data_IF_945776624974
#
_entry.id   IF_945776624974
#
_cell.length_a   1.000
_cell.length_b   1.000
_cell.length_c   1.000
_cell.angle_alpha   90.00
_cell.angle_beta   90.00
_cell.angle_gamma   90.00
#
_symmetry.space_group_name_H-M   'P 1'
#
loop_
_entity.id
_entity.type
_entity.pdbx_description
1 polymer ?
#
# COMPACT_ATOMS: atom_id res chain seq x y z
N UNK A 1 11.81 15.52 -17.03
CA UNK A 1 12.71 16.55 -16.91
C UNK A 1 13.90 16.26 -16.32
N UNK A 2 15.30 17.47 -16.61
CA UNK A 2 16.70 16.90 -16.94
C UNK A 2 16.80 17.51 -15.42
N UNK A 3 16.51 17.87 -14.22
CA UNK A 3 16.50 18.59 -12.97
C UNK A 3 16.55 17.00 -12.27
N UNK A 4 14.94 16.18 -12.60
CA UNK A 4 14.28 15.47 -12.03
C UNK A 4 15.48 14.18 -12.40
N UNK A 5 16.20 14.26 -13.52
CA UNK A 5 17.07 13.28 -13.56
C UNK A 5 18.36 13.44 -13.01
N UNK A 6 18.65 14.61 -12.65
CA UNK A 6 20.41 14.99 -12.11
C UNK A 6 20.12 14.59 -10.71
N UNK A 7 18.44 14.69 -9.76
CA UNK A 7 18.90 14.16 -8.79
C UNK A 7 19.25 12.88 -8.53
N UNK A 8 18.37 11.93 -9.70
CA UNK A 8 18.39 10.64 -9.07
C UNK A 8 19.82 10.45 -9.89
N UNK A 9 20.85 10.67 -10.36
CA UNK A 9 22.40 10.65 -10.02
C UNK A 9 22.37 10.88 -9.49
N UNK A 10 23.51 10.33 -8.84
CA UNK A 10 24.84 10.64 -7.63
C UNK A 10 25.96 9.64 -7.23
N UNK A 11 26.76 9.98 -7.69
CA UNK A 11 28.10 9.01 -7.66
C UNK A 11 28.08 8.06 -8.58
N UNK A 12 28.03 8.08 -9.81
CA UNK A 12 27.51 7.23 -10.79
C UNK A 12 26.44 6.14 -10.45
N UNK A 13 25.72 6.47 -9.99
CA UNK A 13 24.16 5.42 -9.67
C UNK A 13 23.16 5.72 -10.09
N UNK A 14 22.45 5.48 -10.76
CA UNK A 14 20.85 5.70 -10.82
C UNK A 14 20.14 5.23 -10.06
N UNK A 15 19.31 6.34 -8.80
CA UNK A 15 18.64 5.69 -7.75
C UNK A 15 17.01 6.13 -8.53
N UNK A 16 16.64 4.37 -8.68
CA UNK A 16 14.81 4.66 -9.27
C UNK A 16 13.80 4.03 -8.05
N UNK A 17 14.45 4.71 -6.60
CA UNK A 17 13.42 4.92 -6.08
C UNK A 17 13.04 3.89 -5.64
N UNK A 18 13.12 2.19 -5.80
CA UNK A 18 12.92 0.65 -5.62
C UNK A 18 13.64 0.58 -4.48
N UNK A 19 12.81 0.24 -3.52
CA UNK A 19 13.53 -0.61 -2.21
C UNK A 19 13.03 -1.94 -2.47
N UNK A 20 14.67 -2.52 -2.41
CA UNK A 20 15.10 -3.87 -2.15
C UNK A 20 15.90 -5.02 -0.92
N UNK A 21 15.52 -5.66 -0.53
CA UNK A 21 16.06 -6.92 -0.07
C UNK A 21 16.95 -7.76 -0.16
N UNK A 22 17.97 -7.99 0.40
CA UNK A 22 19.37 -8.86 -0.54
C UNK A 22 19.46 -10.06 0.70
N UNK A 23 18.96 -11.45 0.29
CA UNK A 23 19.28 -12.56 1.15
C UNK A 23 21.30 -13.31 1.38
N UNK A 24 21.24 -13.81 2.34
CA UNK A 24 22.91 -14.77 1.95
C UNK A 24 22.65 -15.56 1.17
N UNK A 25 21.92 -15.87 -0.04
CA UNK A 25 21.69 -16.60 -1.40
C UNK A 25 22.24 -15.61 -2.19
N UNK A 26 22.48 -14.41 -2.30
CA UNK A 26 22.10 -13.24 -3.12
C UNK A 26 21.18 -12.76 -3.90
N UNK A 27 19.95 -13.55 -3.60
CA UNK A 27 18.77 -12.91 -4.31
C UNK A 27 18.25 -11.97 -3.53
N UNK A 28 17.81 -11.10 -4.92
CA UNK A 28 17.31 -9.48 -4.81
C UNK A 28 15.69 -9.47 -4.62
N UNK A 29 14.89 -9.41 -3.36
CA UNK A 29 13.57 -8.72 -3.61
C UNK A 29 13.15 -7.59 -3.40
N UNK A 30 12.46 -7.05 -4.47
CA UNK A 30 12.14 -5.97 -4.09
C UNK A 30 10.42 -6.04 -3.34
N UNK A 31 10.92 -5.33 -2.69
CA UNK A 31 9.54 -4.90 -1.13
C UNK A 31 8.90 -3.97 -1.72
N UNK A 32 9.03 -2.60 -2.21
CA UNK A 32 8.00 -1.66 -2.72
C UNK A 32 9.49 -0.30 -3.06
N UNK A 33 8.12 0.70 -3.46
CA UNK A 33 9.15 1.89 -3.44
C UNK A 33 9.42 2.75 -2.36
N UNK A 34 10.34 3.55 -2.42
CA UNK A 34 10.46 4.87 -1.30
C UNK A 34 9.59 5.53 -0.95
N UNK A 35 9.10 5.98 -2.08
CA UNK A 35 7.48 7.24 -2.20
C UNK A 35 6.51 7.12 -1.93
N UNK A 36 6.38 5.15 -1.89
CA UNK A 36 5.03 5.10 -1.58
C UNK A 36 4.76 4.11 -0.06
N UNK A 37 6.50 4.13 0.42
CA UNK A 37 6.31 3.45 2.13
C UNK A 37 5.48 4.50 2.98
N UNK A 38 4.65 3.89 3.69
CA UNK A 38 3.82 4.34 5.05
C UNK A 38 4.49 4.39 5.98
N UNK A 39 4.80 5.53 6.92
CA UNK A 39 5.19 5.43 7.96
C UNK A 39 4.21 5.57 9.07
N UNK A 40 3.82 4.35 9.92
CA UNK A 40 3.22 4.51 10.99
C UNK A 40 3.32 3.78 12.06
N UNK A 41 3.25 4.49 13.28
CA UNK A 41 3.52 4.67 14.87
C UNK A 41 5.27 4.61 14.76
N UNK A 42 6.00 4.88 14.26
CA UNK A 42 7.10 4.92 13.93
C UNK A 42 7.59 3.62 12.47
N UNK A 43 7.07 2.79 12.32
CA UNK A 43 7.50 2.12 11.69
C UNK A 43 7.26 1.57 10.33
N UNK A 44 8.38 1.43 9.72
CA UNK A 44 8.08 1.36 8.15
C UNK A 44 6.96 0.27 7.74
N UNK A 45 6.33 0.66 7.01
CA UNK A 45 5.14 0.06 6.36
C UNK A 45 5.48 -0.28 4.57
N UNK A 46 5.35 -1.24 3.92
CA UNK A 46 5.67 -1.25 2.28
C UNK A 46 4.08 -1.51 1.82
N UNK A 47 3.61 -0.95 1.47
CA UNK A 47 2.23 -1.16 0.85
C UNK A 47 1.86 -2.27 0.19
N UNK A 48 3.03 -2.71 -0.60
CA UNK A 48 2.63 -4.22 -1.38
C UNK A 48 3.10 -5.37 -0.18
N UNK A 49 3.58 -5.43 0.19
CA UNK A 49 2.98 -6.33 1.48
C UNK A 49 1.92 -6.52 2.05
N UNK A 50 1.22 -5.48 2.13
CA UNK A 50 -0.26 -5.44 2.96
C UNK A 50 -1.29 -5.43 1.87
N UNK A 51 -1.03 -5.67 0.76
CA UNK A 51 -1.72 -5.72 -0.88
C UNK A 51 -1.91 -7.00 -0.93
N UNK A 52 -0.30 -7.86 -0.95
CA UNK A 52 -0.23 -9.08 -1.02
C UNK A 52 -1.56 -9.95 -0.26
N UNK A 53 -1.02 -9.49 0.86
CA UNK A 53 -2.01 -10.17 2.19
C UNK A 53 -3.66 -10.00 1.81
N UNK A 54 -3.92 -8.69 1.42
CA UNK A 54 -5.49 -8.67 1.05
C UNK A 54 -5.54 -9.60 -0.22
N UNK A 55 -5.28 -9.76 -1.32
CA UNK A 55 -5.03 -9.74 -2.53
C UNK A 55 -5.25 -11.51 -2.12
N UNK A 56 -4.63 -11.93 -1.20
CA UNK A 56 -5.29 -13.29 -0.71
C UNK A 56 -6.48 -13.99 -0.51
N UNK A 57 -7.67 -12.61 0.18
CA UNK A 57 -8.46 -13.05 0.74
C UNK A 57 -9.25 -13.45 -0.75
N UNK A 58 -10.19 -14.55 -1.10
CA UNK A 58 -10.83 -14.85 -2.08
C UNK A 58 -12.11 -14.08 -2.93
N UNK A 59 -12.59 -13.15 -1.96
CA UNK A 59 -13.27 -11.87 -2.78
C UNK A 59 -12.89 -10.95 -2.72
N UNK A 60 -11.68 -10.81 -2.99
CA UNK A 60 -10.48 -9.81 -3.27
C UNK A 60 -10.22 -9.71 -4.60
N UNK A 61 -10.62 -9.09 -5.38
CA UNK A 61 -9.96 -9.03 -6.67
C UNK A 61 -8.75 -8.36 -7.17
N UNK A 62 -8.62 -7.01 -6.31
CA UNK A 62 -7.38 -6.18 -6.15
C UNK A 62 -7.44 -4.89 -5.19
N UNK A 63 -6.72 -4.75 -4.37
CA UNK A 63 -6.77 -3.42 -3.65
C UNK A 63 -5.25 -2.42 -3.68
N UNK A 64 -5.61 -1.53 -3.62
CA UNK A 64 -4.19 -0.48 -2.98
C UNK A 64 -4.20 -0.19 -1.82
N UNK A 65 -2.86 -0.07 -0.91
CA UNK A 65 -2.68 0.67 0.33
C UNK A 65 -2.13 1.82 0.41
N UNK A 66 -2.49 2.54 0.93
CA UNK A 66 -1.85 3.81 1.52
C UNK A 66 -1.81 4.74 2.22
N UNK A 67 -1.15 5.45 2.75
CA UNK A 67 -0.85 6.04 4.23
C UNK A 67 -1.94 7.49 4.13
N UNK A 68 -2.50 7.72 4.95
CA UNK A 68 -3.15 9.34 5.24
C UNK A 68 -2.38 9.67 6.42
N UNK A 69 -2.57 11.42 6.62
CA UNK A 69 -2.37 11.81 7.89
C UNK A 69 -3.05 11.14 9.03
N UNK A 70 -2.83 11.38 10.37
CA UNK A 70 -3.32 11.16 11.39
C UNK A 70 -2.72 11.27 12.41
N UNK A 71 -2.95 12.00 13.43
CA UNK A 71 -2.71 12.45 14.42
C UNK A 71 -1.90 11.66 15.86
N UNK A 72 -2.04 10.49 15.63
CA UNK A 72 -2.18 9.37 16.78
C UNK A 72 -0.69 8.74 15.81
N UNK A 73 -0.72 8.33 14.90
CA UNK A 73 0.17 7.25 14.23
C UNK A 73 0.87 8.48 13.35
N UNK A 74 0.75 9.77 13.22
CA UNK A 74 1.20 9.79 12.04
C UNK A 74 0.95 10.23 10.61
N UNK A 75 1.28 8.65 10.28
CA UNK A 75 -0.10 8.30 8.95
C UNK A 75 -0.99 6.98 9.27
N UNK A 76 -2.11 6.66 8.80
CA UNK A 76 -3.09 5.97 9.15
C UNK A 76 -3.21 5.24 7.80
N UNK A 77 -2.77 3.57 8.03
CA UNK A 77 -2.92 2.83 7.02
C UNK A 77 -4.36 2.25 5.96
N UNK A 78 -4.60 2.73 5.16
CA UNK A 78 -5.72 2.46 4.70
C UNK A 78 -5.95 1.94 3.40
N UNK A 79 -7.12 1.15 3.04
CA UNK A 79 -6.85 0.38 1.58
C UNK A 79 -7.90 0.75 0.62
N UNK A 80 -7.81 0.78 -0.37
CA UNK A 80 -8.85 0.80 -1.01
C UNK A 80 -8.95 -0.47 -1.63
N UNK A 81 -10.27 -1.41 -2.17
CA UNK A 81 -10.70 -2.56 -2.51
C UNK A 81 -11.77 -3.01 -3.41
N UNK A 82 -11.19 -3.51 -4.42
CA UNK A 82 -12.12 -4.17 -5.52
C UNK A 82 -12.62 -5.45 -4.97
N UNK A 83 -13.97 -5.47 -4.42
CA UNK A 83 -14.46 -6.87 -4.06
C UNK A 83 -14.67 -7.53 -5.59
N UNK A 84 -14.85 -8.82 -5.18
CA UNK A 84 -15.26 -9.84 -6.05
C UNK A 84 -16.69 -10.04 -5.63
N UNK A 85 -17.15 -9.81 -4.47
CA UNK A 85 -18.35 -10.40 -4.34
C UNK A 85 -18.86 -8.89 -2.89
N UNK A 86 -20.17 -8.23 -3.58
CA UNK A 86 -20.42 -6.72 -2.75
C UNK A 86 -21.26 -7.34 -1.14
N UNK A 87 -20.83 -8.17 -0.79
CA UNK A 87 -21.19 -8.78 0.50
C UNK A 87 -19.49 -8.68 1.38
N UNK A 88 -18.26 -8.73 0.71
CA UNK A 88 -16.96 -8.55 1.50
C UNK A 88 -17.43 -7.53 2.63
N UNK A 89 -16.72 -7.56 3.72
CA UNK A 89 -17.07 -6.05 4.76
C UNK A 89 -15.70 -5.76 5.34
N UNK A 90 -15.37 -4.39 6.02
CA UNK A 90 -14.21 -3.98 6.44
C UNK A 90 -14.16 -5.34 7.41
N UNK A 91 -14.81 -6.12 8.06
CA UNK A 91 -14.36 -6.61 9.51
C UNK A 91 -14.16 -7.86 9.16
N UNK A 92 -14.37 -8.58 8.21
CA UNK A 92 -13.97 -9.73 7.14
C UNK A 92 -12.32 -9.39 6.82
N UNK A 93 -11.87 -8.18 5.88
CA UNK A 93 -10.98 -7.96 5.89
C UNK A 93 -9.74 -8.26 7.01
N UNK A 94 -10.16 -6.93 8.29
CA UNK A 94 -9.40 -7.06 9.30
C UNK A 94 -9.27 -8.38 10.11
N UNK A 95 -10.18 -8.90 10.09
CA UNK A 95 -9.55 -10.15 10.71
C UNK A 95 -9.01 -11.29 9.44
N UNK A 96 -8.97 -11.33 8.25
CA UNK A 96 -8.10 -12.05 7.63
C UNK A 96 -6.25 -11.22 7.35
N UNK A 97 -6.33 -10.06 7.61
CA UNK A 97 -4.78 -9.26 8.30
C UNK A 97 -4.56 -9.96 9.19
N UNK A 98 -5.45 -9.97 10.56
CA UNK A 98 -4.63 -10.60 11.44
C UNK A 98 -4.58 -11.92 11.97
N UNK A 99 -5.16 -12.90 10.72
CA UNK A 99 -4.55 -13.83 10.78
C UNK A 99 -3.87 -14.72 9.87
N UNK A 100 -3.06 -13.29 9.31
CA UNK A 100 -2.24 -13.83 8.54
C UNK A 100 -1.00 -13.73 8.59
N UNK A 101 -0.47 -14.70 8.66
CA UNK A 101 1.01 -15.30 9.19
C UNK A 101 2.12 -14.49 9.26
N UNK A 102 2.00 -13.64 7.48
CA UNK A 102 3.09 -12.59 7.26
C UNK A 102 2.62 -11.27 7.66
N UNK A 103 2.30 -11.16 8.20
CA UNK A 103 1.48 -9.61 8.03
C UNK A 103 1.34 -9.21 9.60
N UNK A 104 2.29 -8.12 9.97
CA UNK A 104 2.31 -7.59 11.69
C UNK A 104 1.44 -6.96 11.52
N UNK A 105 0.52 -7.06 12.98
CA UNK A 105 -0.48 -6.42 13.23
C UNK A 105 -0.34 -4.75 13.28
N UNK A 106 0.10 -4.23 13.35
CA UNK A 106 0.70 -2.76 13.04
C UNK A 106 0.50 -2.57 11.35
N UNK A 107 0.90 -3.22 10.46
CA UNK A 107 0.49 -3.11 9.26
C UNK A 107 -0.65 -3.14 8.79
N UNK A 108 -1.80 -3.82 9.05
CA UNK A 108 -3.03 -4.15 9.04
C UNK A 108 -3.59 -2.62 8.21
N UNK A 109 -4.13 -2.49 7.34
CA UNK A 109 -5.45 -1.22 7.15
C UNK A 109 -6.58 -0.75 8.84
N UNK A 110 -6.38 0.37 8.68
CA UNK A 110 -7.82 0.62 9.59
C UNK A 110 -8.49 1.13 9.18
N UNK A 111 -8.95 1.07 8.06
CA UNK A 111 -10.40 1.84 7.12
C UNK A 111 -10.17 0.74 5.60
N UNK A 112 -11.06 1.43 5.42
CA UNK A 112 -11.77 -0.25 3.89
C UNK A 112 -11.75 0.91 3.31
N UNK A 113 -12.06 1.05 2.07
CA UNK A 113 -13.19 1.80 0.62
C UNK A 113 -13.46 0.57 -0.23
N UNK A 114 -14.32 0.21 -0.21
CA UNK A 114 -14.60 -0.53 -1.63
C UNK A 114 -15.46 0.32 -2.62
N UNK A 115 -14.43 -0.04 -3.83
CA UNK A 115 -14.53 0.50 -4.88
C UNK A 115 -14.91 -0.47 -6.28
N UNK A 116 -15.69 0.36 -7.40
CA UNK A 116 -15.72 -0.61 -8.60
C UNK A 116 -14.15 -0.83 -9.35
N UNK A 117 -12.85 0.14 -9.27
CA UNK A 117 -11.87 0.23 -10.17
C UNK A 117 -10.80 0.81 -9.38
N UNK A 118 -9.69 0.76 -9.51
CA UNK A 118 -8.46 1.10 -8.66
C UNK A 118 -8.11 2.14 -9.67
N UNK A 119 -7.12 3.10 -9.36
CA UNK A 119 -6.37 4.40 -10.20
C UNK A 119 -5.16 3.13 -10.84
N UNK A 120 -5.10 2.91 -11.97
CA UNK A 120 -4.13 2.24 -13.04
C UNK A 120 -3.42 3.11 -13.69
N UNK A 121 -2.12 2.93 -14.65
CA UNK A 121 -1.59 3.49 -15.43
C UNK A 121 -2.54 2.59 -16.76
N UNK A 122 -1.87 3.69 -17.69
CA UNK A 122 -2.25 3.04 -19.24
C UNK A 122 -2.01 1.30 -19.56
N UNK A 123 -0.57 0.99 -18.73
CA UNK A 123 -0.03 -0.22 -18.92
C UNK A 123 -0.47 -1.21 -17.38
N UNK A 124 -1.40 -0.52 -16.57
CA UNK A 124 -2.12 -1.82 -15.85
C UNK A 124 -0.95 -1.65 -14.31
N UNK A 125 -0.43 -0.51 -14.40
CA UNK A 125 0.28 -0.33 -12.79
C UNK A 125 -0.54 0.59 -12.19
N UNK A 126 -0.75 -0.03 -10.64
CA UNK A 126 -1.34 0.93 -9.63
C UNK A 126 -0.72 2.20 -9.69
N UNK A 127 -1.28 3.35 -9.05
CA UNK A 127 -1.15 4.38 -9.65
C UNK A 127 -1.42 5.19 -7.74
N UNK A 128 -0.16 4.49 -6.59
CA UNK A 128 -0.32 4.61 -5.25
C UNK A 128 -0.37 6.30 -4.83
N UNK A 129 0.35 7.14 -5.36
CA UNK A 129 0.26 8.47 -5.18
C UNK A 129 -1.29 9.04 -5.26
N UNK A 130 -2.11 8.78 -6.88
CA UNK A 130 -3.26 9.27 -7.02
C UNK A 130 -4.11 8.58 -6.06
N UNK A 131 -3.98 7.31 -5.45
CA UNK A 131 -5.01 6.37 -4.77
C UNK A 131 -4.76 7.55 -3.30
N UNK A 132 -3.36 7.93 -2.86
CA UNK A 132 -3.47 8.53 -1.52
C UNK A 132 -3.86 9.72 -1.42
N UNK A 133 -3.81 10.69 -2.48
CA UNK A 133 -4.23 12.46 -2.44
C UNK A 133 -5.96 11.86 -2.42
N UNK A 134 -6.53 11.08 -3.32
CA UNK A 134 -8.06 11.06 -3.28
C UNK A 134 -8.42 10.63 -2.12
N UNK A 135 -7.32 9.70 -1.15
CA UNK A 135 -7.89 9.02 -0.01
C UNK A 135 -7.70 10.07 1.22
N UNK A 136 -7.39 11.16 0.62
CA UNK A 136 -7.18 12.30 2.29
C UNK A 136 -8.69 13.44 1.88
N UNK A 137 -9.04 13.18 0.90
CA UNK A 137 -10.57 14.36 0.16
C UNK A 137 -11.78 12.90 0.63
N UNK A 138 -11.46 11.85 0.82
CA UNK A 138 -12.67 10.58 0.78
C UNK A 138 -12.55 10.10 2.22
N UNK A 139 -11.55 10.48 3.16
CA UNK A 139 -11.54 9.68 4.40
C UNK A 139 -12.63 9.57 5.26
N UNK A 140 -13.81 10.37 5.53
CA UNK A 140 -14.93 9.99 5.69
C UNK A 140 -15.41 9.11 4.87
N UNK A 141 -15.20 8.61 3.88
CA UNK A 141 -16.40 6.90 3.23
C UNK A 141 -15.69 5.91 3.60
N UNK A 142 -14.24 6.12 4.43
CA UNK A 142 -13.84 4.85 4.53
C UNK A 142 -14.36 3.96 5.81
N UNK A 143 -15.06 3.14 5.78
CA UNK A 143 -15.37 2.06 6.62
C UNK A 143 -14.65 1.49 7.51
N UNK A 144 -14.37 1.34 8.90
CA UNK A 144 -13.53 1.09 10.17
C UNK A 144 -14.42 -0.41 10.04
N UNK A 145 -13.53 -1.29 10.44
CA UNK A 145 -14.01 -2.89 11.01
C UNK A 145 -14.57 -2.92 12.62
#
# INVERSE_FOLDING_TARGET
APETTAQKYQDGWLYIGDLATWDAEEFVTIVGRKDDMVISGGENVHPVQVEEALNQHPSVADSIVVGVPDETWGQRIVAYVVPVDASLTAAELDAHCRAHPMLADFKRPRAYRFVDALPLTATGKKVHYKARETAVDEIADFETP
#
